data_IF_662903023326
#
_entry.id   IF_662903023326
#
_cell.length_a   1.000
_cell.length_b   1.000
_cell.length_c   1.000
_cell.angle_alpha   90.00
_cell.angle_beta   90.00
_cell.angle_gamma   90.00
#
_symmetry.space_group_name_H-M   'P 1'
#
loop_
_entity.id
_entity.type
_entity.pdbx_description
1 polymer ?
#
# COMPACT_ATOMS: atom_id res chain seq x y z
N UNK A 1 28.99 17.44 9.85
CA UNK A 1 27.90 16.80 9.44
C UNK A 1 26.64 17.49 10.50
N UNK A 2 25.12 18.36 10.07
CA UNK A 2 24.48 18.72 11.03
C UNK A 2 24.06 17.76 11.78
N UNK A 3 23.83 18.09 13.17
CA UNK A 3 23.26 17.26 14.19
C UNK A 3 21.98 15.91 13.94
N UNK A 4 21.48 16.62 12.76
CA UNK A 4 20.32 15.86 12.31
C UNK A 4 20.19 14.76 11.42
N UNK A 5 21.32 14.43 11.14
CA UNK A 5 21.45 13.80 9.72
C UNK A 5 22.12 12.14 10.31
N UNK A 6 21.16 11.46 10.63
CA UNK A 6 21.60 9.86 10.68
C UNK A 6 22.88 9.38 10.22
N UNK A 7 22.12 9.04 9.14
CA UNK A 7 22.71 8.47 7.68
C UNK A 7 22.27 8.87 6.44
N UNK A 8 23.45 9.05 5.86
CA UNK A 8 23.67 9.49 4.41
C UNK A 8 24.30 8.78 2.91
N UNK A 9 23.86 7.59 2.64
CA UNK A 9 24.24 6.71 1.38
C UNK A 9 23.28 6.26 0.67
N UNK A 10 23.85 5.20 -0.31
CA UNK A 10 22.75 4.59 -0.51
C UNK A 10 21.95 3.84 -0.32
N UNK A 11 20.61 3.16 -0.67
CA UNK A 11 19.69 2.14 -0.29
C UNK A 11 21.11 0.87 -0.08
N UNK A 12 21.65 0.11 -0.68
CA UNK A 12 22.52 -0.99 -0.41
C UNK A 12 23.30 -0.73 0.55
N UNK A 13 23.64 0.51 0.88
CA UNK A 13 24.86 1.20 2.06
C UNK A 13 23.96 0.98 3.55
N UNK A 14 22.85 1.17 3.29
CA UNK A 14 21.57 1.63 4.47
C UNK A 14 21.05 -0.20 4.95
N UNK A 15 20.88 -0.95 3.52
CA UNK A 15 20.28 -2.40 4.44
C UNK A 15 21.89 -3.12 4.35
N UNK A 16 23.01 -2.65 4.45
CA UNK A 16 24.50 -3.48 4.93
C UNK A 16 24.52 -2.77 6.56
N UNK A 17 24.39 -1.90 7.02
CA UNK A 17 24.20 -1.08 7.80
C UNK A 17 23.05 -1.64 9.04
N UNK A 18 22.20 -2.31 8.88
CA UNK A 18 20.56 -2.59 8.97
C UNK A 18 21.12 -3.59 9.30
N UNK A 19 21.44 -4.99 8.19
CA UNK A 19 22.50 -6.42 8.69
C UNK A 19 23.11 -6.24 9.99
N UNK A 20 24.26 -5.20 10.08
CA UNK A 20 24.96 -5.47 11.09
C UNK A 20 24.42 -4.96 11.97
N UNK A 21 23.49 -4.52 12.25
CA UNK A 21 23.05 -4.13 13.84
C UNK A 21 23.61 -2.58 13.93
N UNK A 22 23.81 -1.80 13.32
CA UNK A 22 24.36 -0.51 13.29
C UNK A 22 23.05 0.62 13.31
N UNK A 23 22.29 0.30 12.34
CA UNK A 23 20.83 1.13 12.90
C UNK A 23 19.38 0.15 13.82
N UNK A 24 20.02 0.51 15.18
CA UNK A 24 18.58 -0.31 15.14
C UNK A 24 17.97 0.99 15.74
N UNK A 25 16.55 0.81 15.18
CA UNK A 25 15.85 2.11 15.91
C UNK A 25 15.16 1.53 16.94
N UNK A 26 14.95 2.94 18.24
CA UNK A 26 14.67 2.77 18.96
C UNK A 26 12.95 2.55 19.07
N UNK A 27 12.57 1.13 18.57
CA UNK A 27 11.31 0.88 18.59
C UNK A 27 10.62 1.53 19.90
N UNK A 28 10.14 2.26 20.10
CA UNK A 28 8.96 2.37 21.33
C UNK A 28 7.80 1.47 20.80
N UNK A 29 7.12 0.52 21.54
CA UNK A 29 6.27 -0.38 21.14
C UNK A 29 4.94 0.65 21.11
N UNK A 30 4.88 1.11 19.66
CA UNK A 30 3.99 2.10 20.15
C UNK A 30 2.44 1.07 19.46
N UNK A 31 1.70 0.86 20.46
CA UNK A 31 0.21 0.37 19.70
C UNK A 31 -0.18 0.93 19.15
N UNK A 32 0.44 1.95 18.14
CA UNK A 32 -0.49 2.99 17.12
C UNK A 32 -0.51 2.65 15.91
N UNK A 33 -1.57 2.45 15.25
CA UNK A 33 -1.90 2.01 14.09
C UNK A 33 -0.99 2.13 13.03
N UNK A 34 -0.38 1.85 12.15
CA UNK A 34 -0.63 0.04 11.67
C UNK A 34 -0.16 -0.80 12.24
N UNK A 35 -0.93 -1.60 13.18
CA UNK A 35 -0.65 -2.75 13.84
C UNK A 35 -0.97 -4.46 12.88
N UNK A 36 -0.54 -5.16 12.73
CA UNK A 36 -1.11 -6.84 12.54
C UNK A 36 -2.67 -6.85 12.18
N UNK A 37 -3.89 -6.17 13.17
CA UNK A 37 -4.98 -6.09 13.18
C UNK A 37 -5.79 -5.23 11.94
N UNK A 38 -4.83 -4.26 11.92
CA UNK A 38 -4.94 -2.99 10.79
C UNK A 38 -4.44 -3.38 9.30
N UNK A 39 -4.02 -4.20 9.26
CA UNK A 39 -3.75 -4.54 7.61
C UNK A 39 -4.56 -5.77 7.85
N UNK A 40 -5.03 -6.48 8.16
CA UNK A 40 -5.53 -7.66 8.12
C UNK A 40 -7.10 -7.00 7.35
N UNK A 41 -7.54 -6.37 8.42
CA UNK A 41 -8.68 -5.39 8.39
C UNK A 41 -8.63 -4.39 7.07
N UNK A 42 -7.57 -4.74 6.25
CA UNK A 42 -7.28 -3.92 5.65
C UNK A 42 -7.79 -4.60 3.79
N UNK A 43 -7.21 -5.47 4.22
CA UNK A 43 -7.40 -6.95 2.89
C UNK A 43 -9.00 -7.27 3.01
N UNK A 44 -9.16 -7.41 3.98
CA UNK A 44 -10.74 -8.26 4.36
C UNK A 44 -11.63 -6.97 3.57
N UNK A 45 -11.32 -5.75 3.72
CA UNK A 45 -12.38 -4.83 3.69
C UNK A 45 -12.32 -4.74 1.99
N UNK A 46 -11.34 -4.94 1.49
CA UNK A 46 -11.44 -5.21 -0.15
C UNK A 46 -12.51 -6.07 -0.75
N UNK A 47 -12.87 -7.18 0.25
CA UNK A 47 -13.95 -8.21 -0.23
C UNK A 47 -15.39 -8.00 -0.19
N UNK A 48 -16.31 -7.89 -1.47
CA UNK A 48 -17.26 -7.52 -1.29
C UNK A 48 -18.23 -8.30 -0.96
N UNK A 49 -19.35 -7.35 -0.43
CA UNK A 49 -20.54 -8.74 0.58
C UNK A 49 -19.78 -9.25 1.79
N UNK A 50 -18.71 -8.90 1.86
CA UNK A 50 -18.13 -10.13 3.28
C UNK A 50 -18.43 -9.20 4.58
N UNK A 51 -18.18 -9.14 5.31
CA UNK A 51 -18.72 -8.49 6.89
C UNK A 51 -17.43 -9.02 7.77
N UNK A 52 -16.32 -8.31 7.91
CA UNK A 52 -15.19 -8.13 9.21
C UNK A 52 -15.90 -8.19 10.03
N UNK A 53 -15.73 -9.06 11.10
CA UNK A 53 -16.40 -9.09 12.49
C UNK A 53 -15.38 -8.89 13.79
N UNK A 54 -15.52 -7.94 14.35
CA UNK A 54 -14.14 -7.76 15.26
C UNK A 54 -14.30 -8.49 16.04
N UNK A 55 -13.29 -9.20 16.87
CA UNK A 55 -13.53 -9.77 18.02
C UNK A 55 -12.80 -9.38 19.11
N UNK A 56 -13.11 -8.39 19.29
CA UNK A 56 -12.61 -7.19 20.22
C UNK A 56 -13.21 -6.15 21.18
N UNK A 57 -12.67 -5.28 21.71
CA UNK A 57 -13.41 -4.07 21.99
C UNK A 57 -13.75 -3.11 21.22
N UNK A 58 -14.85 -2.02 21.14
CA UNK A 58 -14.98 -0.99 20.28
C UNK A 58 -14.11 -0.29 19.99
N UNK A 59 -12.61 0.23 20.82
CA UNK A 59 -11.80 0.57 20.20
C UNK A 59 -11.09 0.48 18.84
N UNK A 60 -10.98 -0.55 18.64
CA UNK A 60 -10.21 -0.99 17.79
C UNK A 60 -11.40 -1.36 16.29
N UNK A 61 -12.69 -1.54 16.72
CA UNK A 61 -13.24 -1.31 15.13
C UNK A 61 -13.34 0.28 15.30
N UNK A 62 -13.75 0.88 15.96
CA UNK A 62 -13.65 2.53 15.79
C UNK A 62 -12.47 3.09 14.99
N UNK A 63 -11.16 2.54 15.24
CA UNK A 63 -9.91 2.88 14.63
C UNK A 63 -9.48 2.62 13.19
N UNK A 64 -10.48 1.56 12.72
CA UNK A 64 -10.61 1.01 11.42
C UNK A 64 -11.65 1.75 11.07
N UNK A 65 -12.75 1.99 11.17
CA UNK A 65 -14.06 2.13 10.94
C UNK A 65 -14.07 3.29 10.34
N UNK A 66 -13.54 4.33 11.97
CA UNK A 66 -13.45 5.72 11.51
C UNK A 66 -12.51 6.08 9.91
N UNK A 67 -10.95 5.57 10.18
CA UNK A 67 -10.39 5.53 9.31
C UNK A 67 -10.59 5.01 7.80
N UNK A 68 -11.09 4.34 7.72
CA UNK A 68 -11.97 4.00 6.17
C UNK A 68 -13.14 4.77 5.97
N UNK A 69 -14.19 5.21 6.88
CA UNK A 69 -15.12 6.32 6.50
C UNK A 69 -14.61 7.71 6.14
N UNK A 70 -13.61 8.07 6.80
CA UNK A 70 -13.01 9.66 6.45
C UNK A 70 -12.31 9.01 4.82
N UNK A 71 -11.84 8.01 4.29
CA UNK A 71 -11.00 8.05 3.37
C UNK A 71 -11.98 7.38 3.04
N UNK A 72 -12.91 7.28 2.34
CA UNK A 72 -13.55 6.08 1.88
C UNK A 72 -14.15 6.16 0.06
N UNK A 73 -13.40 5.89 -0.77
CA UNK A 73 -13.38 5.74 -2.14
C UNK A 73 -15.00 4.60 -2.15
N UNK A 74 -15.96 5.27 -2.72
CA UNK A 74 -17.20 4.30 -3.25
C UNK A 74 -16.73 3.90 -4.37
N UNK A 75 -16.18 3.23 -4.63
CA UNK A 75 -15.73 2.79 -6.04
C UNK A 75 -16.11 1.20 -6.28
N UNK A 76 -16.52 1.57 -7.59
CA UNK A 76 -17.38 -0.02 -8.35
C UNK A 76 -18.61 -0.58 -7.28
N UNK A 77 -19.18 -0.06 -6.47
CA UNK A 77 -19.83 -0.21 -5.54
C UNK A 77 -19.06 -1.21 -4.65
N UNK A 78 -17.89 -1.06 -4.30
CA UNK A 78 -16.99 -1.51 -2.93
C UNK A 78 -17.29 -0.58 -2.21
N UNK A 79 -18.12 -0.38 -1.38
CA UNK A 79 -18.47 0.43 -0.27
C UNK A 79 -17.27 0.17 0.92
N UNK A 80 -17.03 0.75 1.81
CA UNK A 80 -16.38 0.28 2.98
C UNK A 80 -17.57 -0.88 3.67
N UNK A 81 -17.56 -1.94 3.94
CA UNK A 81 -18.34 -3.03 3.94
C UNK A 81 -18.82 -2.56 5.56
N UNK A 82 -19.99 -3.04 5.70
CA UNK A 82 -20.47 -3.07 7.49
C UNK A 82 -19.25 -3.91 7.90
N UNK A 83 -18.89 -3.50 9.11
CA UNK A 83 -17.92 -3.61 9.97
C UNK A 83 -18.82 -4.54 11.32
N UNK A 84 -18.94 -6.01 11.63
CA UNK A 84 -19.49 -5.71 13.03
C UNK A 84 -18.56 -6.25 14.10
N UNK A 85 -19.01 -5.88 15.36
CA UNK A 85 -17.85 -6.11 16.79
C UNK A 85 -18.89 -7.00 17.59
N UNK A 86 -17.95 -7.87 18.53
CA UNK A 86 -18.32 -8.07 19.51
C UNK A 86 -18.77 -7.52 21.15
N UNK A 87 -17.57 -6.35 20.47
CA UNK A 87 -17.43 -5.03 21.78
C UNK A 87 -17.64 -5.68 23.31
N UNK A 88 -16.58 -6.76 23.49
CA UNK A 88 -15.87 -7.18 24.05
C UNK A 88 -15.86 -6.07 25.58
N UNK A 89 -16.75 -7.04 26.90
CA UNK A 89 -16.33 -5.47 28.13
C UNK A 89 -15.82 -6.36 29.51
N UNK A 90 -15.79 -5.88 30.45
CA UNK A 90 -14.68 -6.49 31.25
C UNK A 90 -14.98 -8.07 31.81
N UNK A 91 -16.62 -8.31 31.84
CA UNK A 91 -17.33 -9.42 31.68
C UNK A 91 -16.73 -10.67 30.83
N UNK A 92 -17.24 -10.21 29.49
CA UNK A 92 -16.17 -11.27 28.47
C UNK A 92 -14.98 -11.60 28.98
N UNK A 93 -13.95 -10.42 29.41
CA UNK A 93 -12.67 -10.87 29.36
C UNK A 93 -12.14 -11.60 30.69
N UNK A 94 -13.03 -11.69 31.43
CA UNK A 94 -12.83 -12.18 32.76
C UNK A 94 -13.62 -13.87 32.74
N UNK A 95 -14.67 -14.06 31.91
CA UNK A 95 -15.43 -15.56 31.26
C UNK A 95 -14.93 -16.10 30.33
N UNK A 96 -14.58 -15.16 29.20
CA UNK A 96 -14.67 -15.79 27.78
C UNK A 96 -15.52 -15.25 27.15
N UNK A 97 -15.00 -14.76 25.55
CA UNK A 97 -16.15 -13.96 24.44
C UNK A 97 -16.64 -15.11 23.81
N UNK A 98 -16.10 -16.49 23.58
CA UNK A 98 -16.48 -16.84 22.35
C UNK A 98 -18.10 -16.93 22.15
N UNK A 99 -18.89 -17.49 23.28
CA UNK A 99 -20.31 -17.36 23.27
C UNK A 99 -20.85 -16.08 22.59
N UNK A 100 -20.30 -15.10 22.99
CA UNK A 100 -20.58 -13.61 22.35
C UNK A 100 -20.03 -13.58 21.31
N UNK A 101 -19.08 -14.18 20.75
CA UNK A 101 -18.51 -13.72 19.59
C UNK A 101 -19.62 -14.61 18.74
N UNK A 102 -20.32 -15.88 19.07
CA UNK A 102 -20.97 -16.84 18.20
C UNK A 102 -22.27 -16.18 18.31
N UNK A 103 -22.57 -15.34 18.74
CA UNK A 103 -23.82 -14.67 19.04
C UNK A 103 -23.94 -13.38 17.65
N UNK A 104 -22.28 -12.61 18.13
CA UNK A 104 -22.44 -11.66 17.04
C UNK A 104 -22.20 -11.74 15.58
N UNK A 105 -21.81 -13.35 15.47
CA UNK A 105 -21.52 -13.41 14.14
C UNK A 105 -23.39 -14.16 13.18
N UNK A 106 -24.04 -14.59 14.47
CA UNK A 106 -25.16 -14.56 13.95
C UNK A 106 -26.18 -13.66 13.50
N UNK A 107 -25.66 -11.92 14.26
CA UNK A 107 -26.14 -10.94 14.18
C UNK A 107 -25.77 -10.45 12.83
N UNK A 108 -24.54 -10.65 12.73
CA UNK A 108 -23.78 -10.01 11.79
C UNK A 108 -24.64 -10.85 10.33
N UNK A 109 -24.62 -12.10 10.40
CA UNK A 109 -25.42 -12.76 9.26
C UNK A 109 -26.86 -12.00 8.71
N UNK A 110 -27.88 -12.42 10.16
CA UNK A 110 -29.00 -11.52 9.81
C UNK A 110 -29.44 -9.96 9.84
N UNK A 111 -28.62 -9.34 10.04
CA UNK A 111 -28.58 -7.99 10.00
C UNK A 111 -27.98 -7.35 7.71
N UNK A 112 -27.07 -8.14 8.03
CA UNK A 112 -26.21 -7.66 6.79
C UNK A 112 -26.02 -9.05 5.57
N UNK A 113 -26.60 -9.85 5.43
CA UNK A 113 -26.99 -11.43 5.03
C UNK A 113 -25.59 -11.56 3.82
N UNK A 114 -24.39 -11.29 4.44
CA UNK A 114 -23.11 -11.40 3.52
C UNK A 114 -22.75 -12.58 3.02
N UNK A 115 -22.15 -12.83 2.15
CA UNK A 115 -21.61 -13.98 1.94
C UNK A 115 -20.37 -14.64 2.30
N UNK A 116 -19.70 -13.46 2.94
CA UNK A 116 -18.60 -14.16 3.66
C UNK A 116 -18.23 -13.52 5.30
N UNK A 117 -18.12 -14.16 5.98
CA UNK A 117 -17.75 -13.45 7.39
C UNK A 117 -15.89 -13.53 7.85
N UNK A 118 -15.62 -12.65 8.17
CA UNK A 118 -14.24 -12.91 8.17
C UNK A 118 -14.14 -12.20 10.02
N UNK A 119 -13.60 -13.45 10.66
CA UNK A 119 -13.25 -12.75 12.52
C UNK A 119 -12.04 -12.59 12.58
N UNK A 120 -11.70 -11.34 12.72
CA UNK A 120 -10.36 -10.79 13.15
C UNK A 120 -10.25 -10.87 14.57
N UNK A 121 -9.43 -11.26 15.02
CA UNK A 121 -8.84 -11.73 16.75
C UNK A 121 -8.41 -10.00 16.78
N UNK A 122 -8.50 -9.65 18.05
CA UNK A 122 -7.66 -8.65 18.78
C UNK A 122 -7.04 -8.72 20.12
N UNK A 123 -6.24 -8.20 20.63
CA UNK A 123 -4.95 -8.22 21.29
C UNK A 123 -5.77 -8.46 22.79
N UNK A 124 -7.26 -8.15 23.47
CA UNK A 124 -7.72 -8.50 24.29
C UNK A 124 -8.73 -10.19 23.79
N UNK A 125 -9.08 -10.72 22.87
CA UNK A 125 -9.34 -11.75 22.50
C UNK A 125 -8.49 -12.86 22.80
N UNK A 126 -6.62 -12.42 21.41
CA UNK A 126 -5.87 -13.32 21.91
C UNK A 126 -5.47 -13.47 23.45
N UNK A 127 -5.41 -12.41 24.38
CA UNK A 127 -4.84 -12.43 25.76
C UNK A 127 -5.49 -13.45 26.51
N UNK A 128 -7.04 -13.23 26.36
CA UNK A 128 -8.01 -14.34 27.10
C UNK A 128 -8.10 -15.92 26.46
N UNK A 129 -7.22 -16.02 25.40
CA UNK A 129 -7.57 -17.80 24.46
C UNK A 129 -8.68 -18.35 24.07
N UNK A 130 -9.91 -16.79 23.50
CA UNK A 130 -10.34 -17.43 22.98
C UNK A 130 -10.20 -18.30 21.64
N UNK A 131 -11.35 -19.23 21.21
CA UNK A 131 -10.73 -20.12 20.14
C UNK A 131 -11.49 -19.85 18.53
N UNK A 132 -11.13 -18.96 18.22
CA UNK A 132 -11.76 -18.00 17.16
C UNK A 132 -11.97 -19.05 15.90
N UNK A 133 -11.27 -19.88 15.55
CA UNK A 133 -11.18 -20.47 14.44
C UNK A 133 -12.61 -21.66 14.68
N UNK A 134 -12.41 -22.43 16.38
CA UNK A 134 -13.57 -23.64 16.40
C UNK A 134 -15.15 -22.32 16.92
N UNK A 135 -15.48 -21.59 17.31
CA UNK A 135 -16.28 -20.90 17.24
C UNK A 135 -16.78 -20.09 15.71
N UNK A 136 -15.37 -19.86 14.43
CA UNK A 136 -15.78 -19.44 13.25
C UNK A 136 -16.56 -21.10 12.64
N UNK A 137 -15.88 -22.30 12.77
CA UNK A 137 -16.33 -23.83 12.25
C UNK A 137 -18.05 -24.07 12.88
N UNK A 138 -17.76 -23.46 13.91
CA UNK A 138 -19.37 -24.00 13.92
C UNK A 138 -20.59 -22.85 13.49
N UNK A 139 -20.00 -21.57 13.86
CA UNK A 139 -20.91 -20.99 13.24
C UNK A 139 -21.23 -21.14 11.85
N UNK A 140 -20.25 -21.20 11.21
CA UNK A 140 -20.50 -21.47 9.63
C UNK A 140 -22.06 -22.27 9.44
N UNK A 141 -21.41 -23.82 10.16
CA UNK A 141 -22.45 -24.86 10.28
C UNK A 141 -23.76 -23.97 10.61
N UNK A 142 -24.57 -23.60 11.31
CA UNK A 142 -25.19 -22.86 12.05
C UNK A 142 -26.06 -22.17 10.90
N UNK A 143 -25.28 -20.93 10.39
CA UNK A 143 -25.56 -19.68 9.31
C UNK A 143 -25.76 -20.89 7.95
N UNK A 144 -25.16 -21.27 7.90
CA UNK A 144 -24.77 -21.40 6.34
C UNK A 144 -24.22 -20.72 5.44
N UNK A 145 -22.67 -20.08 5.94
CA UNK A 145 -22.81 -18.71 5.18
C UNK A 145 -21.24 -19.49 6.08
N UNK A 146 -20.27 -18.80 4.79
CA UNK A 146 -18.63 -19.03 4.68
C UNK A 146 -18.13 -18.44 5.75
N UNK A 147 -17.46 -18.82 6.43
CA UNK A 147 -16.79 -18.21 8.17
C UNK A 147 -15.44 -18.50 8.15
N UNK A 148 -14.32 -17.76 8.31
CA UNK A 148 -12.95 -17.75 8.60
C UNK A 148 -12.75 -17.03 9.53
N UNK A 149 -11.51 -17.26 10.22
CA UNK A 149 -11.05 -16.32 11.45
C UNK A 149 -9.41 -16.54 10.93
N UNK A 150 -9.00 -14.97 11.33
CA UNK A 150 -7.80 -14.53 11.22
C UNK A 150 -7.33 -14.32 12.90
N UNK A 151 -6.20 -14.66 13.31
CA UNK A 151 -5.67 -14.34 14.25
C UNK A 151 -4.60 -13.03 13.85
N UNK A 152 -5.37 -11.89 14.38
CA UNK A 152 -4.83 -10.59 14.20
C UNK A 152 -4.12 -9.83 14.74
N UNK A 153 -3.92 -10.15 16.13
CA UNK A 153 -2.96 -9.72 17.24
C UNK A 153 -2.52 -8.90 16.86
N UNK A 154 -2.12 -7.67 17.56
CA UNK A 154 -1.59 -6.45 17.24
C UNK A 154 -0.62 -6.78 18.31
N UNK A 155 0.11 -7.94 19.12
CA UNK A 155 1.11 -7.72 19.38
C UNK A 155 2.03 -9.22 19.00
N UNK A 156 1.07 -9.79 18.31
CA UNK A 156 1.57 -11.37 17.77
C UNK A 156 2.07 -11.06 16.28
N UNK A 157 2.43 -9.73 15.97
CA UNK A 157 3.28 -9.57 14.82
C UNK A 157 3.26 -8.04 14.40
N UNK A 158 3.85 -7.42 13.08
CA UNK A 158 3.88 -6.47 12.74
C UNK A 158 2.79 -6.46 11.28
N UNK A 159 2.62 -5.33 10.76
CA UNK A 159 1.99 -4.59 10.12
C UNK A 159 2.33 -5.71 8.84
N UNK A 160 3.51 -6.56 8.38
CA UNK A 160 3.24 -7.17 6.88
C UNK A 160 2.67 -8.42 7.45
N UNK A 161 3.09 -8.80 8.31
CA UNK A 161 2.31 -10.11 8.51
C UNK A 161 0.79 -10.15 9.09
N UNK A 162 0.63 -8.92 9.55
CA UNK A 162 -1.43 -8.85 9.39
C UNK A 162 -1.65 -9.12 7.88
N UNK A 163 -1.29 -8.76 6.89
CA UNK A 163 -1.20 -9.23 5.21
C UNK A 163 -0.84 -10.49 5.08
N UNK A 164 0.24 -11.12 5.55
CA UNK A 164 0.66 -12.33 4.80
C UNK A 164 -0.54 -13.08 5.67
N UNK A 165 -1.20 -13.10 6.93
CA UNK A 165 -2.39 -13.90 7.26
C UNK A 165 -3.77 -13.86 6.82
N UNK A 166 -4.10 -12.39 6.54
CA UNK A 166 -5.31 -12.11 5.95
C UNK A 166 -4.98 -12.91 4.68
N UNK A 167 -3.77 -13.02 3.75
CA UNK A 167 -3.89 -13.44 2.53
C UNK A 167 -3.76 -14.99 2.68
N UNK A 168 -3.19 -15.54 3.49
CA UNK A 168 -3.46 -17.21 4.07
C UNK A 168 -4.62 -17.42 3.96
N UNK A 169 -5.51 -16.76 4.49
CA UNK A 169 -7.18 -16.91 4.92
C UNK A 169 -7.97 -16.89 3.59
N UNK A 170 -7.60 -15.87 2.44
CA UNK A 170 -7.90 -15.97 1.53
C UNK A 170 -8.12 -16.82 0.32
N UNK A 171 -6.51 -17.40 0.34
CA UNK A 171 -5.85 -18.93 0.11
C UNK A 171 -7.19 -20.00 0.09
N UNK A 172 -7.45 -20.19 1.54
CA UNK A 172 -8.06 -20.82 1.93
C UNK A 172 -9.08 -21.54 1.97
N UNK A 173 -10.34 -20.56 0.98
CA UNK A 173 -11.22 -20.25 0.47
C UNK A 173 -11.20 -20.76 -1.17
N UNK A 174 -9.75 -20.64 -1.82
CA UNK A 174 -9.59 -21.23 -2.99
C UNK A 174 -9.60 -22.14 -3.85
N UNK A 175 -10.45 -22.94 -4.47
CA UNK A 175 -10.94 -24.45 -4.75
C UNK A 175 -10.09 -24.79 -6.27
N UNK A 176 -9.79 -26.07 -6.58
CA UNK A 176 -8.95 -25.87 -7.05
C UNK A 176 -9.54 -26.22 -8.67
N UNK A 177 -9.24 -25.76 -9.47
CA UNK A 177 -9.58 -25.22 -10.95
C UNK A 177 -9.25 -25.32 -12.27
N UNK A 178 -9.83 -25.91 -13.70
CA UNK A 178 -9.26 -26.25 -14.51
C UNK A 178 -9.23 -24.56 -15.11
N UNK A 179 -8.05 -24.86 -15.58
CA UNK A 179 -7.22 -22.98 -15.94
C UNK A 179 -7.64 -22.47 -17.35
N UNK A 180 -8.28 -21.41 -17.54
CA UNK A 180 -8.65 -20.83 -18.56
C UNK A 180 -7.95 -19.84 -19.36
N UNK A 181 -7.77 -20.19 -20.36
CA UNK A 181 -6.85 -19.67 -21.54
C UNK A 181 -6.57 -18.19 -21.37
N UNK A 182 -6.04 -17.30 -21.18
CA UNK A 182 -6.07 -15.55 -21.61
C UNK A 182 -6.79 -14.92 -20.38
N UNK A 183 -6.95 -15.77 -19.16
CA UNK A 183 -7.01 -15.37 -17.68
C UNK A 183 -6.40 -15.03 -16.95
N UNK A 184 -5.92 -13.94 -16.08
CA UNK A 184 -5.60 -13.92 -14.56
C UNK A 184 -6.31 -13.40 -13.69
N UNK A 185 -5.37 -12.60 -12.51
CA UNK A 185 -5.81 -12.51 -11.98
C UNK A 185 -4.60 -10.84 -11.47
N UNK A 186 -5.37 -10.15 -10.41
CA UNK A 186 -4.40 -9.14 -10.01
C UNK A 186 -3.96 -9.61 -9.07
N UNK A 187 -2.95 -9.41 -8.34
CA UNK A 187 -2.90 -9.84 -6.98
C UNK A 187 -1.95 -8.71 -6.04
N UNK A 188 -1.83 -8.83 -4.74
CA UNK A 188 -1.21 -7.51 -4.15
C UNK A 188 -1.68 -6.47 -4.06
N UNK A 189 -3.27 -6.27 -4.76
CA UNK A 189 -3.82 -4.71 -4.58
C UNK A 189 -4.11 -4.87 -2.77
N UNK A 190 -4.05 -3.44 -2.60
CA UNK A 190 -4.69 -3.03 -1.33
C UNK A 190 -5.45 -2.07 -1.28
N UNK A 191 -6.38 -2.07 -0.45
CA UNK A 191 -7.10 -0.82 -0.36
C UNK A 191 -7.04 -0.58 1.52
N UNK A 192 -6.54 0.98 1.34
CA UNK A 192 -5.88 1.56 2.58
C UNK A 192 -6.38 2.92 2.62
N UNK A 193 -6.80 3.62 3.68
CA UNK A 193 -7.25 4.82 3.83
C UNK A 193 -5.82 6.17 3.28
N UNK A 194 -5.60 5.57 3.23
CA UNK A 194 -4.31 6.82 2.71
C UNK A 194 -3.95 6.65 0.99
N UNK A 195 -4.46 5.45 0.29
CA UNK A 195 -4.63 5.29 -0.85
C UNK A 195 -5.73 5.48 -1.83
N UNK A 196 -6.00 7.15 -1.71
CA UNK A 196 -7.15 7.30 -2.18
C UNK A 196 -7.62 6.71 -3.97
N UNK A 197 -6.07 6.99 -4.21
CA UNK A 197 -5.98 6.85 -5.99
C UNK A 197 -6.30 4.99 -6.48
N UNK A 198 -6.29 3.74 -5.73
CA UNK A 198 -6.25 2.53 -5.90
C UNK A 198 -6.86 2.22 -7.08
N UNK A 199 -8.59 3.31 -6.99
CA UNK A 199 -9.30 2.54 -8.11
C UNK A 199 -9.39 2.55 -9.37
N UNK A 200 -8.64 4.07 -9.43
CA UNK A 200 -7.98 4.31 -10.69
C UNK A 200 -6.93 3.86 -11.26
N UNK A 201 -6.00 3.00 -10.69
CA UNK A 201 -4.93 2.34 -10.25
C UNK A 201 -5.64 1.29 -10.85
N UNK A 202 -5.97 0.32 -10.35
CA UNK A 202 -6.60 -0.93 -11.07
C UNK A 202 -7.92 -0.85 -12.47
N UNK A 203 -8.07 0.43 -12.70
CA UNK A 203 -9.06 0.41 -13.43
C UNK A 203 -7.63 0.92 -15.07
N UNK A 204 -6.99 1.51 -14.46
CA UNK A 204 -5.52 1.56 -15.88
C UNK A 204 -4.46 0.35 -15.80
N UNK A 205 -4.53 -0.74 -14.59
CA UNK A 205 -4.10 -2.47 -14.95
C UNK A 205 -4.73 -3.12 -15.69
N UNK A 206 -6.04 -2.97 -15.44
CA UNK A 206 -7.19 -3.65 -16.52
C UNK A 206 -7.18 -3.21 -17.84
N UNK A 207 -7.39 -1.88 -17.63
CA UNK A 207 -7.51 -1.42 -19.37
C UNK A 207 -5.97 -1.57 -20.17
N UNK A 208 -4.85 -1.85 -19.78
CA UNK A 208 -3.88 -2.41 -20.48
C UNK A 208 -3.91 -3.87 -20.41
N UNK A 209 -3.82 -4.50 -19.39
CA UNK A 209 -3.87 -6.05 -19.72
C UNK A 209 -5.51 -6.58 -20.87
N UNK A 210 -6.41 -5.70 -20.46
CA UNK A 210 -7.62 -6.31 -21.59
C UNK A 210 -7.00 -5.92 -23.09
N UNK A 211 -6.56 -4.70 -22.84
CA UNK A 211 -6.10 -4.31 -24.33
C UNK A 211 -5.34 -5.38 -24.97
N UNK A 212 -4.89 -6.14 -24.30
CA UNK A 212 -3.80 -7.56 -25.05
C UNK A 212 -4.72 -8.73 -25.14
N UNK A 213 -6.30 -8.65 -25.19
CA UNK A 213 -7.14 -9.81 -24.96
C UNK A 213 -7.09 -10.86 -23.78
N UNK A 214 -6.28 -10.57 -22.46
CA UNK A 214 -6.65 -10.83 -21.33
C UNK A 214 -7.47 -10.47 -20.20
N UNK A 215 -8.45 -11.31 -20.13
CA UNK A 215 -9.38 -10.71 -18.75
C UNK A 215 -8.91 -11.66 -17.51
N UNK A 216 -9.19 -10.32 -16.65
CA UNK A 216 -9.00 -10.34 -15.37
C UNK A 216 -10.26 -10.82 -14.76
N UNK A 217 -9.85 -12.15 -14.57
CA UNK A 217 -10.81 -13.31 -13.21
C UNK A 217 -11.17 -12.25 -12.15
N UNK A 218 -10.36 -11.87 -10.83
CA UNK A 218 -10.35 -11.13 -9.80
C UNK A 218 -9.13 -10.20 -9.27
N UNK A 219 -9.09 -9.05 -9.00
CA UNK A 219 -8.47 -8.15 -8.04
C UNK A 219 -8.13 -8.94 -7.18
N UNK A 220 -7.69 -9.44 -6.62
CA UNK A 220 -7.66 -10.30 -5.26
C UNK A 220 -7.28 -9.08 -3.97
N UNK A 221 -8.17 -8.85 -3.14
CA UNK A 221 -8.63 -7.67 -2.25
C UNK A 221 -8.85 -6.10 -2.65
N UNK A 222 -9.11 -6.35 -4.13
CA UNK A 222 -9.20 -5.10 -4.56
C UNK A 222 -10.79 -4.96 -5.24
N UNK A 223 -11.35 -4.82 -4.41
CA UNK A 223 -13.01 -5.24 -4.89
C UNK A 223 -13.65 -6.48 -5.50
N UNK A 224 -13.16 -7.80 -5.35
CA UNK A 224 -13.12 -9.06 -5.69
C UNK A 224 -14.67 -9.23 -4.38
N UNK A 225 -15.40 -10.44 -5.23
CA UNK A 225 -16.53 -11.11 -4.64
C UNK A 225 -15.73 -12.67 -3.93
N UNK A 226 -16.41 -13.65 -3.31
CA UNK A 226 -15.99 -14.35 -2.82
C UNK A 226 -16.23 -15.67 -4.08
N UNK A 227 -17.09 -15.87 -4.77
CA UNK A 227 -16.88 -16.38 -5.94
C UNK A 227 -15.88 -16.24 -6.35
N UNK A 228 -15.32 -14.97 -7.05
CA UNK A 228 -14.17 -14.81 -7.69
C UNK A 228 -12.81 -15.04 -7.02
N UNK A 229 -12.95 -15.20 -5.61
CA UNK A 229 -11.65 -15.95 -4.99
C UNK A 229 -11.50 -17.60 -4.84
N UNK A 230 -12.97 -18.12 -4.72
CA UNK A 230 -12.74 -19.36 -5.18
C UNK A 230 -12.51 -19.98 -6.01
N UNK A 231 -12.82 -19.42 -7.21
CA UNK A 231 -12.37 -19.68 -8.96
C UNK A 231 -10.98 -19.05 -8.93
N UNK A 232 -10.45 -18.32 -8.23
CA UNK A 232 -9.37 -17.42 -8.46
C UNK A 232 -8.12 -18.11 -9.18
N UNK A 233 -7.63 -19.81 -8.48
CA UNK A 233 -6.81 -20.90 -9.36
C UNK A 233 -6.95 -21.26 -10.78
N UNK A 234 -8.30 -19.99 -11.55
CA UNK A 234 -8.61 -21.10 -12.90
C UNK A 234 -7.52 -20.09 -13.55
N UNK A 235 -7.12 -19.61 -13.51
CA UNK A 235 -6.00 -18.65 -14.00
C UNK A 235 -5.27 -18.73 -14.44
N UNK A 236 -4.51 -18.48 -15.89
CA UNK A 236 -2.80 -18.98 -16.21
C UNK A 236 -2.15 -18.07 -15.33
N UNK A 237 -2.15 -17.00 -15.06
CA UNK A 237 -1.15 -16.25 -14.09
C UNK A 237 -1.70 -15.19 -13.07
N UNK A 238 -1.08 -15.02 -12.01
CA UNK A 238 -1.58 -13.88 -11.15
C UNK A 238 -0.41 -13.02 -10.91
N UNK A 239 -1.53 -11.60 -11.87
CA UNK A 239 -0.31 -10.39 -12.17
C UNK A 239 -0.15 -9.84 -11.12
N UNK A 240 0.93 -9.63 -10.31
CA UNK A 240 1.63 -9.04 -8.84
C UNK A 240 1.40 -7.27 -9.62
N UNK A 241 0.61 -6.77 -9.02
CA UNK A 241 0.37 -5.59 -8.80
C UNK A 241 1.79 -4.39 -8.30
N UNK A 242 2.81 -4.97 -7.26
CA UNK A 242 3.92 -4.99 -6.73
C UNK A 242 4.75 -6.05 -6.39
N UNK A 243 6.00 -6.45 -6.01
CA UNK A 243 6.01 -7.67 -6.45
C UNK A 243 6.20 -7.93 -4.31
N UNK A 244 6.40 -6.62 -3.67
CA UNK A 244 6.36 -6.82 -2.23
C UNK A 244 4.98 -6.95 -1.77
N UNK A 245 4.17 -6.55 -2.07
CA UNK A 245 2.87 -7.37 -1.42
C UNK A 245 1.85 -7.98 -2.50
N UNK A 246 2.16 -8.34 -3.85
CA UNK A 246 1.75 -9.88 -4.50
C UNK A 246 2.83 -10.65 -3.97
N UNK A 247 3.58 -11.04 -3.54
CA UNK A 247 4.65 -12.07 -3.30
C UNK A 247 4.16 -12.90 -2.50
N UNK A 248 3.60 -12.78 -1.38
CA UNK A 248 3.04 -13.47 -0.46
C UNK A 248 1.60 -14.85 -0.97
N UNK A 249 1.05 -13.92 -1.44
CA UNK A 249 -0.30 -14.43 -2.04
C UNK A 249 0.26 -15.53 -3.37
N UNK A 250 0.76 -14.93 -4.19
CA UNK A 250 1.66 -15.30 -5.21
C UNK A 250 2.32 -16.34 -5.15
N UNK A 251 3.30 -16.55 -4.17
CA UNK A 251 4.04 -17.63 -3.82
C UNK A 251 2.67 -18.49 -3.39
N UNK A 252 1.81 -18.59 -2.32
CA UNK A 252 0.64 -19.58 -1.69
C UNK A 252 0.21 -20.10 -2.83
N UNK A 253 -0.48 -19.05 -4.08
CA UNK A 253 -1.01 -19.90 -5.14
C UNK A 253 -0.46 -20.67 -6.21
N UNK A 254 1.36 -20.48 -6.48
CA UNK A 254 2.02 -21.34 -6.77
C UNK A 254 2.34 -22.77 -6.12
N UNK A 255 2.52 -22.60 -5.01
CA UNK A 255 2.67 -23.70 -4.07
C UNK A 255 1.44 -24.80 -4.06
N UNK A 256 0.35 -24.27 -3.97
CA UNK A 256 -0.82 -25.01 -3.56
C UNK A 256 -1.81 -25.41 -5.23
N UNK A 257 -1.78 -24.28 -6.25
CA UNK A 257 -2.12 -24.71 -7.25
C UNK A 257 -1.82 -24.64 -8.57
N UNK A 258 -0.26 -24.32 -8.61
CA UNK A 258 0.39 -24.42 -9.89
C UNK A 258 0.65 -23.05 -10.68
N UNK A 259 -0.13 -22.09 -10.21
CA UNK A 259 -0.54 -21.18 -10.57
C UNK A 259 0.55 -19.75 -10.58
N UNK A 260 1.42 -19.83 -11.53
CA UNK A 260 2.30 -18.85 -11.27
C UNK A 260 2.58 -17.27 -11.08
N UNK A 261 2.96 -16.51 -10.82
CA UNK A 261 2.79 -14.99 -10.53
C UNK A 261 3.95 -14.14 -11.35
N UNK A 262 3.71 -12.76 -11.88
CA UNK A 262 4.92 -12.21 -12.33
C UNK A 262 5.50 -11.31 -11.48
N UNK A 263 6.98 -11.49 -11.47
CA UNK A 263 7.54 -10.36 -10.15
C UNK A 263 7.84 -9.88 -11.35
N UNK A 264 7.36 -7.93 -10.80
CA UNK A 264 7.42 -6.87 -10.86
C UNK A 264 7.86 -6.05 -9.98
N UNK A 265 8.10 -4.71 -10.33
CA UNK A 265 8.38 -3.26 -9.57
C UNK A 265 7.09 -2.86 -10.06
N UNK A 266 6.38 -1.56 -9.20
CA UNK A 266 5.51 -1.04 -8.84
C UNK A 266 5.56 -0.43 -11.03
N UNK A 267 4.60 -0.04 -11.26
CA UNK A 267 4.55 0.49 -12.72
C UNK A 267 4.51 1.67 -12.79
N UNK A 268 5.74 2.45 -12.21
CA UNK A 268 5.71 4.13 -12.48
C UNK A 268 6.51 4.50 -13.09
N UNK A 269 6.19 5.43 -13.77
CA UNK A 269 6.95 5.81 -15.61
C UNK A 269 6.16 4.94 -16.69
N UNK A 270 6.97 5.37 -17.86
CA UNK A 270 6.71 4.59 -19.49
C UNK A 270 7.61 3.09 -18.92
N UNK A 271 9.00 3.30 -18.48
CA UNK A 271 9.76 2.21 -18.33
C UNK A 271 9.23 0.44 -17.60
N UNK A 272 9.24 1.15 -16.56
CA UNK A 272 8.25 0.29 -15.29
C UNK A 272 7.36 -0.28 -15.69
N UNK A 273 5.86 0.56 -16.71
CA UNK A 273 4.88 0.15 -17.12
C UNK A 273 4.90 -0.93 -18.00
N UNK A 274 6.22 -0.29 -18.82
CA UNK A 274 6.09 -1.65 -20.04
C UNK A 274 7.03 -3.15 -19.71
N UNK A 275 7.83 -2.78 -18.56
CA UNK A 275 8.39 -4.17 -17.29
C UNK A 275 7.22 -4.73 -17.31
N UNK A 276 6.22 -3.89 -16.23
CA UNK A 276 5.10 -5.02 -16.31
C UNK A 276 4.33 -5.73 -16.92
N UNK A 277 4.08 -4.76 -18.23
CA UNK A 277 3.42 -5.68 -19.28
C UNK A 277 3.77 -6.71 -19.81
N UNK A 278 5.11 -6.32 -20.02
CA UNK A 278 6.03 -8.01 -20.39
C UNK A 278 5.94 -8.92 -19.48
N UNK A 279 6.21 -8.73 -18.35
CA UNK A 279 6.18 -9.72 -16.78
C UNK A 279 5.09 -10.42 -17.08
N UNK A 280 4.01 -10.17 -17.94
CA UNK A 280 2.50 -11.03 -18.00
C UNK A 280 2.33 -11.31 -19.20
N UNK A 281 2.61 -11.02 -20.69
CA UNK A 281 3.03 -11.15 -21.86
C UNK A 281 3.74 -11.96 -22.29
N UNK A 282 4.91 -12.18 -21.47
CA UNK A 282 5.89 -13.04 -22.06
C UNK A 282 5.40 -14.33 -21.77
N UNK A 283 4.84 -14.74 -20.35
CA UNK A 283 4.76 -15.98 -20.09
C UNK A 283 3.54 -16.82 -20.89
N UNK A 284 2.45 -15.77 -21.18
CA UNK A 284 1.44 -16.16 -21.54
C UNK A 284 1.08 -16.20 -22.83
N UNK A 285 2.40 -16.06 -23.53
CA UNK A 285 3.15 -16.27 -25.25
C UNK A 285 2.36 -14.73 -25.97
N UNK A 286 2.30 -13.52 -25.88
CA UNK A 286 1.58 -12.09 -26.29
C UNK A 286 2.54 -10.84 -26.35
N UNK A 287 4.13 -11.51 -26.09
CA UNK A 287 4.98 -10.93 -26.48
C UNK A 287 4.59 -9.32 -27.58
N UNK A 288 4.24 -10.01 -28.81
CA UNK A 288 3.97 -9.80 -30.20
C UNK A 288 3.26 -8.10 -29.93
N UNK A 289 1.92 -8.79 -29.38
CA UNK A 289 0.77 -8.22 -29.10
C UNK A 289 1.18 -6.68 -28.37
N UNK A 290 1.87 -7.21 -27.06
CA UNK A 290 2.57 -6.35 -26.02
C UNK A 290 3.26 -5.23 -26.55
N UNK A 291 3.89 -5.71 -27.20
CA UNK A 291 5.19 -4.60 -27.83
C UNK A 291 4.07 -3.66 -29.03
N UNK A 292 3.19 -3.85 -29.47
CA UNK A 292 2.30 -3.00 -30.58
C UNK A 292 1.55 -2.36 -29.42
N UNK A 293 1.56 -2.89 -28.20
CA UNK A 293 0.76 -1.74 -27.07
C UNK A 293 1.35 -0.94 -26.66
N UNK A 294 2.92 -1.30 -26.01
CA UNK A 294 3.51 -0.26 -25.40
C UNK A 294 3.72 0.78 -26.81
N UNK A 295 4.28 0.50 -27.76
CA UNK A 295 4.68 1.52 -28.68
C UNK A 295 3.41 2.34 -28.68
N UNK A 296 2.41 1.89 -29.03
CA UNK A 296 1.14 2.47 -29.46
C UNK A 296 0.93 3.95 -27.84
N UNK A 297 1.14 2.99 -26.99
CA UNK A 297 0.82 3.54 -25.61
C UNK A 297 1.63 5.03 -25.52
N UNK A 298 2.88 4.56 -25.87
CA UNK A 298 4.31 5.31 -26.10
C UNK A 298 3.92 6.32 -26.46
N UNK A 299 3.74 6.14 -27.42
CA UNK A 299 3.68 7.27 -28.66
C UNK A 299 3.16 8.24 -28.57
N UNK A 300 1.40 7.82 -27.59
CA UNK A 300 0.53 8.79 -26.92
C UNK A 300 0.97 9.40 -26.27
N UNK A 301 2.09 9.66 -25.38
CA UNK A 301 3.10 10.02 -24.09
C UNK A 301 3.60 11.12 -24.33
N UNK A 302 4.24 10.96 -25.78
CA UNK A 302 5.92 11.33 -26.49
C UNK A 302 5.92 12.33 -25.62
N UNK A 303 5.30 13.56 -25.78
CA UNK A 303 5.33 14.82 -25.06
C UNK A 303 5.42 15.00 -23.88
N UNK A 304 4.46 14.15 -22.86
CA UNK A 304 5.09 13.59 -22.04
C UNK A 304 6.08 13.56 -21.26
N UNK A 305 6.58 12.53 -21.89
CA UNK A 305 8.14 12.12 -21.87
C UNK A 305 9.14 12.91 -21.58
N UNK A 306 9.36 13.89 -22.89
CA UNK A 306 10.20 15.07 -23.15
C UNK A 306 9.68 15.81 -22.35
N UNK A 307 8.64 16.69 -21.68
CA UNK A 307 8.50 17.39 -20.50
C UNK A 307 9.00 17.08 -19.24
N UNK A 308 8.84 15.60 -19.04
CA UNK A 308 9.74 14.95 -17.62
C UNK A 308 11.02 15.38 -17.94
N UNK A 309 11.25 14.68 -18.66
CA UNK A 309 13.01 15.02 -19.09
C UNK A 309 13.35 16.51 -18.98
N UNK A 310 13.07 17.12 -19.64
CA UNK A 310 13.35 18.86 -19.49
C UNK A 310 12.81 19.01 -18.00
N UNK A 311 12.37 18.64 -16.88
CA UNK A 311 11.88 18.91 -15.49
C UNK A 311 12.74 18.37 -14.92
N UNK A 312 13.17 17.09 -15.30
CA UNK A 312 13.81 16.56 -14.00
C UNK A 312 15.42 16.46 -14.39
N UNK A 313 15.95 16.16 -15.76
CA UNK A 313 17.33 16.21 -16.56
C UNK A 313 18.42 16.80 -15.21
N UNK A 314 19.51 16.25 -14.91
CA UNK A 314 20.52 16.72 -13.79
C UNK A 314 20.22 17.05 -12.94
N UNK A 315 18.50 17.27 -12.50
CA UNK A 315 18.14 18.10 -11.45
C UNK A 315 18.43 16.65 -10.09
N UNK A 316 18.25 17.38 -8.62
CA UNK A 316 17.80 16.54 -7.74
C UNK A 316 16.35 16.64 -7.41
N UNK A 317 16.08 15.26 -7.17
CA UNK A 317 14.23 14.98 -6.84
C UNK A 317 14.54 14.57 -5.13
N UNK A 318 13.93 15.40 -4.22
CA UNK A 318 13.40 15.24 -3.08
C UNK A 318 12.45 14.27 -2.90
N UNK A 319 12.36 12.63 -2.04
CA UNK A 319 10.68 11.97 -1.92
C UNK A 319 10.69 12.07 -0.44
N UNK A 320 9.78 12.37 0.29
CA UNK A 320 9.25 12.38 1.35
C UNK A 320 8.37 10.97 1.66
N UNK A 321 8.48 9.97 2.71
CA UNK A 321 8.35 8.86 2.53
C UNK A 321 7.03 8.95 4.04
N UNK A 322 7.21 9.51 4.71
CA UNK A 322 7.09 9.76 5.94
C UNK A 322 5.29 9.01 6.36
N UNK A 323 4.34 9.70 5.34
CA UNK A 323 2.98 8.71 5.44
C UNK A 323 2.56 8.59 3.63
N UNK A 324 3.13 9.01 3.12
CA UNK A 324 2.64 9.11 1.83
C UNK A 324 3.69 9.46 0.58
N UNK A 325 4.46 8.92 -0.09
CA UNK A 325 3.74 7.44 -0.83
C UNK A 325 4.06 6.10 -0.42
N UNK A 326 5.13 6.08 0.40
CA UNK A 326 5.39 5.10 1.56
C UNK A 326 6.43 4.72 0.43
N UNK A 327 7.00 3.08 1.58
CA UNK A 327 8.30 3.14 1.08
C UNK A 327 8.84 2.47 -0.17
N UNK A 328 7.77 1.19 -1.14
CA UNK A 328 7.54 0.83 -2.42
C UNK A 328 7.73 1.61 -3.58
N UNK A 329 6.26 2.68 -2.79
CA UNK A 329 6.35 3.69 -3.65
C UNK A 329 7.24 5.22 -4.09
N UNK A 330 8.24 5.15 -3.27
CA UNK A 330 9.23 6.16 -3.29
C UNK A 330 10.28 5.37 -3.94
N UNK A 331 10.42 4.52 -3.62
CA UNK A 331 11.79 3.63 -4.58
C UNK A 331 11.20 3.89 -5.69
N UNK A 332 9.92 3.29 -6.29
CA UNK A 332 9.50 2.90 -7.62
C UNK A 332 9.64 4.47 -8.10
N UNK A 333 9.03 5.71 -7.41
CA UNK A 333 9.20 7.12 -8.16
C UNK A 333 10.89 7.75 -8.19
N UNK A 334 11.82 6.82 -7.07
CA UNK A 334 13.01 7.32 -7.38
C UNK A 334 13.30 6.70 -8.74
N UNK A 335 13.15 5.71 -9.05
CA UNK A 335 13.34 4.93 -10.54
C UNK A 335 13.01 5.49 -11.57
N UNK A 336 11.96 5.89 -11.01
CA UNK A 336 11.08 7.06 -12.42
C UNK A 336 12.21 8.49 -12.61
N UNK A 337 12.43 9.03 -11.67
CA UNK A 337 13.04 10.01 -11.73
C UNK A 337 14.44 9.30 -12.11
N UNK A 338 15.17 8.93 -12.26
CA UNK A 338 16.44 8.26 -12.43
C UNK A 338 16.24 7.83 -14.29
N UNK A 339 15.19 7.41 -14.26
CA UNK A 339 14.13 7.35 -16.00
C UNK A 339 14.72 8.25 -16.91
N UNK A 340 13.74 9.28 -15.86
CA UNK A 340 14.34 11.09 -17.17
C UNK A 340 15.83 11.58 -16.84
N UNK A 341 16.53 11.33 -16.33
CA UNK A 341 17.79 11.42 -16.24
C UNK A 341 18.08 12.48 -14.71
N UNK A 342 16.86 12.63 -14.08
CA UNK A 342 17.12 12.92 -12.43
C UNK A 342 17.92 12.41 -11.69
N UNK A 343 18.40 13.20 -10.15
CA UNK A 343 19.06 12.25 -9.17
C UNK A 343 18.33 12.37 -7.93
N UNK A 344 17.27 11.13 -7.73
CA UNK A 344 16.72 10.83 -6.65
C UNK A 344 17.29 11.04 -5.42
N UNK A 345 16.43 11.36 -4.40
CA UNK A 345 17.07 11.10 -2.91
C UNK A 345 15.84 11.39 -1.90
N UNK A 346 15.47 9.87 -1.63
CA UNK A 346 14.38 9.26 -0.35
C UNK A 346 14.79 9.64 0.74
N UNK A 347 13.95 10.28 1.17
CA UNK A 347 14.04 10.92 2.99
C UNK A 347 13.30 9.94 3.63
N UNK A 348 13.96 9.58 4.99
CA UNK A 348 13.45 8.66 5.55
C UNK A 348 13.18 7.41 5.64
N UNK A 349 13.66 6.66 4.45
CA UNK A 349 13.12 4.96 4.76
C UNK A 349 14.02 4.52 5.82
N UNK A 350 13.27 4.09 6.89
CA UNK A 350 12.91 3.63 7.91
C UNK A 350 13.46 2.49 8.47
N UNK A 351 15.44 2.35 8.74
CA UNK A 351 15.60 0.92 8.93
C UNK A 351 14.53 -0.55 9.55
N UNK A 352 13.77 -0.26 10.02
CA UNK A 352 12.64 -1.23 10.76
C UNK A 352 11.86 -1.49 9.49
N UNK A 353 11.64 -0.07 8.30
CA UNK A 353 11.09 -0.90 7.57
C UNK A 353 12.07 -1.59 6.15
N UNK A 354 13.13 -1.32 6.09
CA UNK A 354 13.89 -1.98 5.57
C UNK A 354 14.25 -3.65 5.47
N UNK A 355 14.10 -3.51 6.85
CA UNK A 355 14.06 -5.30 7.63
C UNK A 355 12.81 -5.74 7.07
N UNK A 356 11.83 -5.32 7.35
CA UNK A 356 10.40 -6.14 7.25
C UNK A 356 10.03 -6.06 5.50
N UNK A 357 10.77 -5.19 4.98
CA UNK A 357 10.33 -5.77 3.05
C UNK A 357 11.74 -6.13 2.49
N UNK A 358 12.36 -6.81 3.35
CA UNK A 358 14.09 -6.95 3.09
C UNK A 358 13.95 -7.99 1.12
N UNK A 359 13.03 -8.57 1.54
CA UNK A 359 13.04 -9.48 -0.25
C UNK A 359 12.73 -8.94 -1.11
N UNK A 360 11.53 -7.85 -1.17
CA UNK A 360 11.22 -6.63 -1.83
C UNK A 360 12.25 -5.35 -2.29
N UNK A 361 12.86 -5.11 -0.67
CA UNK A 361 14.11 -4.49 -1.50
C UNK A 361 14.81 -5.00 -2.29
N UNK A 362 15.65 -6.83 -1.78
CA UNK A 362 17.03 -7.21 -2.17
C UNK A 362 16.34 -7.02 -3.59
N UNK A 363 14.69 -7.23 -4.02
CA UNK A 363 14.40 -7.76 -5.62
C UNK A 363 14.76 -5.88 -6.58
N UNK A 364 14.58 -5.43 -5.90
CA UNK A 364 14.82 -3.98 -5.99
C UNK A 364 16.39 -3.48 -6.87
N UNK A 365 16.93 -3.93 -5.53
CA UNK A 365 18.80 -4.03 -5.84
C UNK A 365 19.20 -4.79 -6.80
N UNK A 366 18.88 -6.41 -6.91
CA UNK A 366 19.10 -7.06 -8.18
C UNK A 366 18.53 -6.65 -9.16
N UNK A 367 17.54 -5.52 -9.88
CA UNK A 367 17.35 -4.79 -10.61
C UNK A 367 17.98 -3.56 -11.07
N UNK A 368 18.96 -3.55 -10.21
CA UNK A 368 19.74 -2.33 -9.87
C UNK A 368 19.49 -0.67 -9.33
N UNK A 369 18.23 -1.55 -9.09
CA UNK A 369 17.87 0.44 -7.86
C UNK A 369 18.25 0.31 -7.26
N UNK A 370 19.36 1.76 -6.88
CA UNK A 370 20.28 2.05 -5.53
C UNK A 370 20.02 3.51 -5.07
N UNK A 371 18.72 4.09 -5.27
CA UNK A 371 18.83 5.65 -4.53
C UNK A 371 19.55 5.86 -3.65
N UNK A 372 19.90 7.28 -3.75
CA UNK A 372 20.72 8.34 -2.26
C UNK A 372 19.11 7.79 -1.28
N UNK A 373 19.80 7.62 -0.23
CA UNK A 373 19.27 7.28 1.20
C UNK A 373 19.72 8.28 1.98
N UNK A 374 18.35 9.06 2.84
CA UNK A 374 18.68 10.18 3.58
C UNK A 374 18.02 9.95 4.78
N UNK A 375 18.50 9.92 6.39
CA UNK A 375 17.78 9.85 7.43
C UNK A 375 18.10 10.51 8.61
N UNK A 376 16.81 11.31 8.78
CA UNK A 376 16.69 12.22 9.78
C UNK A 376 16.70 11.79 11.21
N UNK A 377 17.52 12.63 12.38
CA UNK A 377 17.23 12.16 13.28
C UNK A 377 15.47 11.84 14.13
N UNK A 378 14.86 13.13 13.61
CA UNK A 378 13.60 13.22 14.21
C UNK A 378 12.64 11.82 14.27
N UNK A 379 12.74 10.90 12.64
CA UNK A 379 11.94 10.01 12.36
C UNK A 379 12.53 8.80 12.65
N UNK A 380 14.07 9.13 13.03
CA UNK A 380 14.48 7.93 13.71
C UNK A 380 13.78 6.84 14.89
N UNK A 381 13.36 8.38 15.90
CA UNK A 381 13.37 8.11 17.37
C UNK A 381 11.26 7.96 16.88
N UNK A 382 11.39 7.45 15.80
CA UNK A 382 9.43 6.94 15.75
C UNK A 382 8.78 6.39 16.81
N UNK A 383 8.08 7.40 17.72
CA UNK A 383 7.52 7.08 19.48
C UNK A 383 6.10 8.08 19.21
N UNK A 384 6.69 9.30 18.75
CA UNK A 384 5.49 10.48 19.29
C UNK A 384 5.09 11.24 17.79
N UNK A 385 4.24 11.03 17.21
CA UNK A 385 3.05 12.46 16.88
C UNK A 385 4.16 13.69 17.26
N UNK A 386 4.32 13.88 18.18
CA UNK A 386 4.70 15.21 18.34
C UNK A 386 6.30 15.73 17.89
N UNK A 387 6.88 14.48 17.30
CA UNK A 387 8.16 14.32 16.58
C UNK A 387 7.72 15.24 15.04
N UNK A 388 6.64 15.88 14.48
CA UNK A 388 6.02 16.62 13.33
C UNK A 388 6.90 17.58 13.56
N UNK A 389 7.03 18.30 14.14
CA UNK A 389 7.74 19.99 14.00
C UNK A 389 9.05 19.82 13.95
N UNK A 390 9.63 18.42 14.74
CA UNK A 390 11.39 18.19 14.51
C UNK A 390 11.51 17.85 13.32
N UNK A 391 10.90 17.37 12.86
CA UNK A 391 11.33 16.40 11.40
C UNK A 391 10.66 17.27 10.63
N UNK A 392 9.61 18.49 10.38
CA UNK A 392 9.59 19.68 9.69
C UNK A 392 10.85 20.52 9.36
N UNK A 393 11.26 20.98 10.52
CA UNK A 393 12.79 21.64 10.75
C UNK A 393 14.28 20.97 10.08
N UNK A 394 14.05 19.67 10.44
CA UNK A 394 15.19 18.66 9.91
C UNK A 394 14.66 18.42 7.96
N UNK A 395 13.68 18.43 7.95
CA UNK A 395 13.60 17.99 6.12
C UNK A 395 13.75 19.74 5.56
N UNK A 396 13.56 20.78 6.15
CA UNK A 396 13.20 22.46 5.92
C UNK A 396 15.52 22.50 5.89
N UNK A 397 15.87 21.88 6.81
CA UNK A 397 17.20 21.84 6.32
C UNK A 397 17.72 20.42 5.22
N UNK A 398 17.19 19.72 5.18
CA UNK A 398 17.90 19.12 3.59
C UNK A 398 17.26 19.71 2.50
N UNK A 399 16.27 20.54 2.47
CA UNK A 399 15.64 21.46 1.38
C UNK A 399 16.39 22.58 0.97
N UNK A 400 16.95 23.34 2.02
CA UNK A 400 18.05 23.52 2.06
C UNK A 400 19.42 23.51 1.15
N UNK A 401 19.92 22.18 1.31
CA UNK A 401 20.63 21.88 0.79
C UNK A 401 20.73 21.93 -0.74
N UNK A 402 19.63 21.24 -1.15
CA UNK A 402 19.15 21.38 -2.48
C UNK A 402 18.16 22.20 -3.20
N UNK A 403 18.13 23.32 -3.25
CA UNK A 403 18.10 24.92 -3.23
C UNK A 403 17.42 24.63 -4.36
N UNK A 404 17.54 23.87 -5.38
CA UNK A 404 17.19 23.69 -7.30
C UNK A 404 16.37 22.34 -7.53
N UNK A 405 15.78 21.68 -6.34
CA UNK A 405 15.36 20.53 -6.61
C UNK A 405 13.99 20.68 -6.75
N UNK A 406 13.06 19.43 -6.76
CA UNK A 406 11.28 19.41 -7.03
C UNK A 406 11.71 18.43 -6.19
N UNK A 407 10.45 18.94 -5.00
CA UNK A 407 10.41 17.88 -3.38
C UNK A 407 8.86 17.22 -3.99
N UNK A 408 8.72 15.44 -4.05
CA UNK A 408 8.00 14.67 -4.02
C UNK A 408 7.71 14.37 -2.29
N UNK A 409 6.47 15.39 -1.73
CA UNK A 409 5.45 15.31 -0.83
C UNK A 409 4.27 15.17 -0.40
N UNK A 410 4.07 15.52 0.27
CA UNK A 410 2.76 16.36 1.36
C UNK A 410 2.92 17.69 1.16
N UNK A 411 2.17 18.54 0.40
CA UNK A 411 2.48 20.16 0.35
C UNK A 411 2.29 20.85 1.53
N UNK A 412 1.61 19.98 2.33
CA UNK A 412 1.49 20.84 3.92
C UNK A 412 2.59 21.49 4.70
N UNK A 413 3.70 20.18 4.52
CA UNK A 413 4.61 20.55 5.30
C UNK A 413 5.38 21.54 4.82
N UNK A 414 6.04 21.72 3.53
CA UNK A 414 7.39 22.19 2.93
C UNK A 414 7.50 23.30 1.70
N UNK A 415 7.69 24.76 2.21
CA UNK A 415 7.07 25.86 0.94
C UNK A 415 7.80 26.26 0.37
N UNK A 416 9.37 26.32 0.90
CA UNK A 416 10.61 26.89 -0.12
C UNK A 416 10.88 25.89 -1.34
N UNK A 417 10.47 24.58 -1.74
CA UNK A 417 10.66 23.87 -3.14
C UNK A 417 9.34 23.71 -3.65
N UNK A 418 9.57 24.15 -5.33
CA UNK A 418 8.04 23.26 -6.23
C UNK A 418 8.04 21.93 -5.27
N UNK A 419 6.77 21.73 -5.07
CA UNK A 419 6.13 20.42 -4.38
C UNK A 419 5.07 19.49 -5.12
N UNK A 420 5.26 18.77 -5.69
CA UNK A 420 5.00 17.46 -6.10
C UNK A 420 3.76 16.96 -5.53
N UNK A 421 2.51 17.12 -5.11
CA UNK A 421 1.64 16.49 -4.09
C UNK A 421 1.30 15.57 -4.66
N UNK A 422 1.60 14.27 -4.71
CA UNK A 422 0.95 13.03 -5.27
C UNK A 422 -0.19 12.46 -5.00
N UNK A 423 -0.70 13.03 -3.40
CA UNK A 423 -1.78 12.60 -2.87
C UNK A 423 -2.92 13.71 -3.41
N UNK A 424 -3.06 14.39 -4.20
CA UNK A 424 -3.81 16.10 -4.17
C UNK A 424 -4.23 16.46 -5.45
N UNK A 425 -3.09 16.87 -6.14
CA UNK A 425 -2.60 17.36 -6.86
C UNK A 425 -2.96 16.38 -8.41
N UNK A 426 -2.35 14.86 -8.60
CA UNK A 426 -2.88 14.02 -9.11
C UNK A 426 -4.63 13.46 -8.91
N UNK A 427 -5.34 13.80 -9.63
CA UNK A 427 -6.60 13.65 -9.45
C UNK A 427 -6.15 12.26 -11.20
N UNK A 428 -6.59 10.70 -10.18
CA UNK A 428 -6.11 9.73 -11.52
C UNK A 428 -5.24 8.81 -10.82
N UNK A 429 -5.19 7.82 -11.89
CA UNK A 429 -4.20 6.93 -11.23
C UNK A 429 -2.61 7.14 -11.31
N UNK A 430 -1.48 6.72 -10.82
CA UNK A 430 -0.39 7.12 -10.67
C UNK A 430 0.35 5.84 -11.46
N UNK A 431 -0.33 4.77 -11.57
CA UNK A 431 0.43 3.48 -12.56
C UNK A 431 0.38 4.04 -13.84
N UNK A 432 0.96 2.92 -14.72
CA UNK A 432 0.77 2.58 -15.90
C UNK A 432 0.99 4.11 -16.92
N UNK A 433 0.65 4.29 -18.73
CA UNK A 433 0.57 5.40 -19.25
C UNK A 433 0.04 6.51 -18.80
N UNK A 434 -1.54 6.48 -18.71
CA UNK A 434 -2.43 7.20 -17.98
C UNK A 434 -1.69 7.81 -16.35
N UNK A 435 -0.84 7.25 -15.56
CA UNK A 435 -0.22 7.54 -14.40
C UNK A 435 0.70 8.50 -15.17
N UNK A 436 1.73 7.89 -15.46
CA UNK A 436 2.83 8.95 -16.17
C UNK A 436 2.61 10.11 -16.67
N UNK A 437 1.34 10.52 -17.45
CA UNK A 437 0.99 11.59 -17.98
C UNK A 437 0.36 12.22 -16.26
N UNK A 438 -0.41 11.95 -15.69
CA UNK A 438 -0.73 12.58 -14.27
C UNK A 438 0.62 12.99 -13.77
N UNK A 439 1.22 12.54 -13.24
CA UNK A 439 2.90 12.67 -12.65
C UNK A 439 3.02 13.70 -13.95
N UNK A 440 3.58 13.59 -15.03
CA UNK A 440 4.03 14.91 -15.97
C UNK A 440 3.28 16.11 -15.14
N UNK A 441 1.92 16.33 -15.43
CA UNK A 441 1.10 17.64 -15.32
C UNK A 441 1.40 17.88 -13.57
N UNK A 442 1.13 17.16 -12.86
CA UNK A 442 1.53 17.58 -11.86
C UNK A 442 3.35 18.18 -10.86
N UNK A 443 4.29 17.68 -12.20
CA UNK A 443 5.50 18.38 -11.96
C UNK A 443 5.29 19.49 -12.45
N UNK A 444 4.93 19.66 -13.74
CA UNK A 444 4.98 20.60 -15.08
C UNK A 444 3.85 21.75 -13.82
N UNK A 445 2.96 21.46 -13.46
CA UNK A 445 2.44 22.51 -12.11
C UNK A 445 2.97 22.94 -11.48
N UNK A 446 3.71 22.06 -10.34
CA UNK A 446 4.57 22.25 -9.61
C UNK A 446 5.67 23.30 -10.19
N UNK A 447 6.38 22.81 -11.25
CA UNK A 447 7.65 24.14 -11.52
C UNK A 447 6.86 25.65 -11.95
N UNK A 448 5.54 25.80 -12.40
CA UNK A 448 5.11 26.70 -12.74
C UNK A 448 4.45 27.49 -11.84
N UNK A 449 3.80 27.00 -10.62
CA UNK A 449 3.00 27.37 -9.92
C UNK A 449 4.11 27.67 -8.44
N UNK A 450 4.87 29.04 -8.41
CA UNK A 450 5.60 28.79 -7.05
C UNK A 450 4.89 28.78 -5.85
N UNK A 451 4.62 27.77 -5.01
CA UNK A 451 3.61 27.41 -3.90
C UNK A 451 4.24 28.41 -2.89
N UNK A 452 5.11 29.33 -3.17
CA UNK A 452 6.08 29.80 -2.00
C UNK A 452 4.91 30.95 -1.38
N UNK A 453 3.87 31.55 -2.28
CA UNK A 453 3.31 32.54 -1.59
C UNK A 453 2.08 31.89 -0.63
N UNK A 454 1.25 30.71 -1.17
CA UNK A 454 0.56 30.05 -0.65
C UNK A 454 0.60 29.41 0.97
N UNK A 455 1.80 29.05 0.66
CA UNK A 455 1.74 28.29 2.32
C UNK A 455 2.26 29.27 3.58
N UNK A 456 3.16 30.55 3.00
CA UNK A 456 3.40 31.41 3.64
C UNK A 456 1.60 32.03 4.66
N UNK A 457 0.69 32.20 3.47
CA UNK A 457 -0.70 32.11 3.90
C UNK A 457 -1.26 31.63 4.67
N UNK A 458 -0.62 30.18 4.44
CA UNK A 458 -1.69 29.05 5.08
C UNK A 458 -0.53 28.68 7.07
N UNK A 459 0.71 29.16 6.39
CA UNK A 459 0.85 29.37 8.15
C UNK A 459 0.63 30.21 8.92
N UNK A 460 0.15 31.76 8.48
CA UNK A 460 -0.28 32.49 9.19
C UNK A 460 -1.69 32.73 9.44
N UNK A 461 -2.31 31.87 8.69
CA UNK A 461 -3.92 30.94 8.92
C UNK A 461 -3.77 29.79 10.16
N UNK A 462 -3.13 29.01 9.91
CA UNK A 462 -3.73 27.60 10.92
C UNK A 462 -2.73 28.13 12.21
N UNK A 463 -1.49 28.79 12.13
CA UNK A 463 -0.89 29.09 13.41
C UNK A 463 -0.69 30.04 14.18
N UNK A 464 -1.70 31.11 13.34
CA UNK A 464 -1.83 32.31 14.41
C UNK A 464 -0.46 33.47 14.56
N UNK A 465 0.48 32.84 14.26
CA UNK A 465 1.87 33.96 14.18
C UNK A 465 2.24 35.05 12.94
N UNK A 466 1.66 35.95 13.50
CA UNK A 466 1.86 36.97 12.80
C UNK A 466 3.40 37.30 13.20
N UNK A 467 3.98 36.68 12.26
CA UNK A 467 5.58 37.22 11.18
C UNK A 467 5.31 39.11 11.85
N UNK A 468 5.88 39.50 12.89
CA UNK A 468 6.33 40.44 13.06
C UNK A 468 7.39 40.93 12.56
N UNK A 469 7.66 41.57 11.51
CA UNK A 469 8.59 42.24 10.46
C UNK A 469 9.71 41.92 9.85
#
# INVERSE_FOLDING_TARGET
MSDFIVFEGTLRELCSKVDKGELIPKLQASHAPPCKFWTAYAVINGIKHCVPLIHGPTGCTYSVSAAYKMYACNYKGCPVEPTSCTALNETYIVFGGESRLFEAAKEAKKKFNPDLIVILSCCCSGIIGDDVETVASRVEKEINTDVIAIRSEGFGGDFRSGHEEAFKAIVSLMKPQKVKKNTINIVGARIGPTNTEWPQEIDELQRLVEALGITVNAVIAGGCTLEEIKRAPSVELNASWCYDWGQKIGVLMEEQFDVPFSKTGLPYGHLATREWILSIANPMGLQKQALKLIESEEHKIKEDIKKMQEALEGKTSLIEIAEYPGPMRALALARMIEEYGGNPVVINLHPYTVKERRPAIDFLLQQGENPKIILTKGLFDIGNFESSRETEKEIEYIADQYKNSIFFANPLRFPSLPVVNLRTIVSGPQFGYTGMRNIAYAVERALNYRTAKRSRLFKEVLYGQRLHQ
#
